data_IF_853318406031
#
_entry.id   IF_853318406031
#
_cell.length_a   1.000
_cell.length_b   1.000
_cell.length_c   1.000
_cell.angle_alpha   90.00
_cell.angle_beta   90.00
_cell.angle_gamma   90.00
#
_symmetry.space_group_name_H-M   'P 1'
#
loop_
_entity.id
_entity.type
_entity.pdbx_description
1 polymer ?
#
# COMPACT_ATOMS: atom_id res chain seq x y z
N UNK A 1 -25.12 -27.41 12.25
CA UNK A 1 -25.80 -26.07 12.28
C UNK A 1 -23.62 -25.56 12.47
N UNK A 2 -22.46 -25.65 11.47
CA UNK A 2 -20.97 -24.90 11.78
C UNK A 2 -21.21 -23.80 11.37
N UNK A 3 -21.04 -22.89 11.98
CA UNK A 3 -20.24 -21.63 11.82
C UNK A 3 -19.23 -21.21 11.60
N UNK A 4 -19.00 -21.07 10.36
CA UNK A 4 -17.44 -21.29 9.96
C UNK A 4 -16.70 -19.36 10.39
N UNK A 5 -16.36 -19.28 11.61
CA UNK A 5 -15.29 -18.16 11.61
C UNK A 5 -14.48 -18.04 11.03
N UNK A 6 -13.79 -17.14 9.98
CA UNK A 6 -12.86 -16.81 9.29
C UNK A 6 -12.52 -15.51 10.64
N UNK A 7 -11.72 -15.98 11.62
CA UNK A 7 -10.90 -14.82 12.50
C UNK A 7 -9.80 -13.96 11.32
N UNK A 8 -9.60 -12.79 10.85
CA UNK A 8 -8.59 -12.33 9.86
C UNK A 8 -7.99 -11.42 11.06
N UNK A 9 -7.26 -11.26 11.69
CA UNK A 9 -6.34 -10.58 13.00
C UNK A 9 -5.85 -9.57 11.55
N UNK A 10 -6.64 -8.47 11.39
CA UNK A 10 -6.17 -7.51 9.98
C UNK A 10 -6.51 -6.51 11.12
N UNK A 11 -5.41 -6.03 11.62
CA UNK A 11 -5.22 -4.56 12.61
C UNK A 11 -6.12 -3.28 11.55
N UNK A 12 -5.76 -3.55 9.99
CA UNK A 12 -6.24 -2.23 9.21
C UNK A 12 -7.32 -2.75 7.91
N UNK A 13 -8.23 -1.96 7.60
CA UNK A 13 -8.29 -1.66 6.15
C UNK A 13 -7.60 -0.41 5.33
N UNK A 14 -6.76 -1.03 4.36
CA UNK A 14 -6.41 -0.73 3.83
C UNK A 14 -6.97 0.26 2.49
N UNK A 15 -7.53 1.81 2.67
CA UNK A 15 -8.63 1.94 1.32
C UNK A 15 -7.83 3.57 1.30
N UNK A 16 -8.57 4.12 0.05
CA UNK A 16 -8.61 5.87 -0.02
C UNK A 16 -9.72 6.52 0.56
N UNK A 17 -10.80 5.32 0.49
CA UNK A 17 -12.16 6.21 0.70
C UNK A 17 -12.30 6.03 2.29
N UNK A 18 -10.95 6.59 3.48
CA UNK A 18 -11.49 6.59 4.58
C UNK A 18 -12.68 7.06 5.34
N UNK A 19 -13.28 8.18 4.42
CA UNK A 19 -15.02 8.63 4.90
C UNK A 19 -15.75 7.73 4.87
N UNK A 20 -15.73 6.45 3.96
CA UNK A 20 -16.95 5.72 3.90
C UNK A 20 -16.63 4.58 5.23
N UNK A 21 -15.15 4.58 5.83
CA UNK A 21 -15.02 3.60 6.52
C UNK A 21 -14.55 3.88 7.71
N UNK A 22 -15.29 5.01 8.70
CA UNK A 22 -14.98 5.96 9.76
C UNK A 22 -15.03 4.38 11.18
N UNK A 23 -13.80 5.29 12.00
CA UNK A 23 -13.71 4.78 12.95
C UNK A 23 -14.55 4.11 13.94
N UNK A 24 -15.61 5.19 13.97
CA UNK A 24 -17.12 4.76 14.67
C UNK A 24 -17.43 3.39 14.32
N UNK A 25 -17.37 3.09 13.07
CA UNK A 25 -18.42 1.62 12.05
C UNK A 25 -17.50 0.45 12.27
N UNK A 26 -16.26 1.25 12.33
CA UNK A 26 -15.17 -0.01 12.60
C UNK A 26 -14.94 -0.78 13.94
N UNK A 27 -15.15 0.44 14.78
CA UNK A 27 -15.16 0.12 16.61
C UNK A 27 -15.62 -1.38 16.74
N UNK A 28 -16.26 -1.57 16.48
CA UNK A 28 -17.16 -3.04 17.10
C UNK A 28 -16.29 -4.49 16.55
N UNK A 29 -15.17 -4.09 15.29
CA UNK A 29 -14.84 -5.06 14.71
C UNK A 29 -13.43 -4.83 14.92
N UNK A 30 -12.94 -4.19 15.95
CA UNK A 30 -11.62 -4.12 16.19
C UNK A 30 -10.10 -3.75 15.24
N UNK A 31 -10.73 -3.11 14.15
CA UNK A 31 -10.44 -2.57 13.16
C UNK A 31 -10.19 -1.47 12.66
N UNK A 32 -9.18 -0.60 12.20
CA UNK A 32 -9.21 0.80 12.15
C UNK A 32 -8.84 1.34 10.03
N UNK A 33 -9.37 2.41 9.65
CA UNK A 33 -8.91 2.78 7.93
C UNK A 33 -7.84 3.14 8.03
N UNK A 34 -6.76 2.61 7.08
CA UNK A 34 -5.31 3.36 6.69
C UNK A 34 -5.26 3.52 5.57
N UNK A 35 -4.79 5.07 4.98
CA UNK A 35 -4.51 5.22 3.90
C UNK A 35 -3.58 4.24 3.05
N UNK A 36 -3.38 4.17 1.91
CA UNK A 36 -2.67 3.40 1.41
C UNK A 36 -1.05 4.18 1.46
N UNK A 37 -1.21 5.10 1.15
CA UNK A 37 0.16 5.99 0.87
C UNK A 37 0.85 5.90 2.63
N UNK A 38 -0.05 6.03 3.47
CA UNK A 38 0.66 5.73 5.05
C UNK A 38 0.93 4.37 5.15
N UNK A 39 0.54 3.14 4.81
CA UNK A 39 0.65 1.74 4.82
C UNK A 39 1.45 1.70 4.36
N UNK A 40 1.82 1.83 3.04
CA UNK A 40 3.24 1.88 2.48
C UNK A 40 4.24 2.44 2.84
N UNK A 41 4.33 3.31 3.69
CA UNK A 41 4.99 4.26 4.33
C UNK A 41 5.74 3.21 5.10
N UNK A 42 4.94 2.82 6.46
CA UNK A 42 4.93 2.43 7.22
C UNK A 42 5.89 0.70 7.03
N UNK A 43 5.45 0.14 6.02
CA UNK A 43 5.95 -1.24 5.17
C UNK A 43 7.84 -0.67 5.10
N UNK A 44 7.91 0.59 4.05
CA UNK A 44 9.28 0.57 3.98
C UNK A 44 9.84 1.14 5.19
N UNK A 45 9.13 1.43 6.47
CA UNK A 45 10.11 1.89 7.77
C UNK A 45 10.65 0.46 8.21
N UNK A 46 9.50 -0.63 8.04
CA UNK A 46 9.90 -1.58 8.40
C UNK A 46 10.89 -2.54 7.85
N UNK A 47 11.27 -2.98 6.40
CA UNK A 47 11.26 -3.35 5.56
C UNK A 47 11.36 -2.66 4.10
N UNK A 48 12.82 -1.89 3.81
CA UNK A 48 12.76 -1.05 2.72
C UNK A 48 13.39 -1.97 1.68
N UNK A 49 13.49 -3.25 1.80
CA UNK A 49 14.67 -4.13 1.28
C UNK A 49 13.28 -4.63 0.60
N UNK A 50 12.66 -5.25 1.46
CA UNK A 50 11.37 -5.81 0.65
C UNK A 50 10.21 -5.40 0.03
N UNK A 51 10.36 -4.06 0.21
CA UNK A 51 8.99 -3.27 -0.42
C UNK A 51 9.88 -2.83 -1.80
N UNK A 52 11.08 -2.47 -1.87
CA UNK A 52 11.78 -1.94 -3.12
C UNK A 52 11.75 -3.62 -4.14
N UNK A 53 12.15 -4.21 -4.16
CA UNK A 53 12.02 -5.51 -4.62
C UNK A 53 10.14 -5.94 -4.90
N UNK A 54 9.19 -5.71 -3.71
CA UNK A 54 7.88 -5.75 -4.64
C UNK A 54 8.04 -4.64 -5.44
N UNK A 55 8.40 -3.55 -5.02
CA UNK A 55 7.75 -2.74 -6.43
C UNK A 55 8.41 -2.64 -7.51
N UNK A 56 9.90 -2.90 -7.28
CA UNK A 56 10.27 -3.78 -9.10
C UNK A 56 9.88 -4.96 -9.51
N UNK A 57 9.29 -5.63 -9.05
CA UNK A 57 8.64 -6.60 -9.54
C UNK A 57 7.50 -6.29 -10.00
N UNK A 58 6.82 -5.33 -9.69
CA UNK A 58 5.55 -5.02 -9.75
C UNK A 58 6.29 -3.91 -11.09
N UNK A 59 7.08 -2.78 -11.18
CA UNK A 59 7.24 -2.34 -12.25
C UNK A 59 7.41 -2.95 -13.86
N UNK A 60 8.40 -4.63 -13.65
CA UNK A 60 8.57 -5.42 -14.57
C UNK A 60 7.37 -6.27 -15.12
N UNK A 61 6.09 -6.17 -14.19
CA UNK A 61 5.06 -6.99 -14.93
C UNK A 61 4.52 -6.19 -15.96
N UNK A 62 4.43 -4.82 -15.77
CA UNK A 62 3.40 -3.61 -16.73
C UNK A 62 4.79 -3.58 -17.75
N UNK A 63 3.89 -4.49 -18.76
CA UNK A 63 4.15 -4.81 -20.67
C UNK A 63 3.52 -3.91 -21.30
N UNK A 64 2.17 -3.48 -21.06
CA UNK A 64 1.66 -2.73 -21.78
C UNK A 64 0.42 -1.27 -21.54
N UNK A 65 1.68 0.41 -21.30
CA UNK A 65 2.63 0.29 -21.81
C UNK A 65 3.64 -0.42 -20.34
N UNK A 66 4.73 -0.71 -21.24
CA UNK A 66 6.04 -0.73 -19.97
C UNK A 66 6.65 0.50 -19.49
N UNK A 67 6.71 0.26 -18.81
CA UNK A 67 7.11 1.78 -17.81
C UNK A 67 8.56 2.01 -17.01
N UNK A 68 9.53 3.33 -17.49
CA UNK A 68 10.83 3.63 -16.48
C UNK A 68 10.41 3.94 -15.58
N UNK A 69 11.56 3.37 -14.27
CA UNK A 69 11.43 3.68 -13.14
C UNK A 69 10.75 5.53 -12.64
N UNK A 70 10.97 6.54 -13.42
CA UNK A 70 10.53 7.62 -13.46
C UNK A 70 9.09 7.82 -13.89
N UNK A 71 8.61 6.95 -14.88
CA UNK A 71 7.29 6.75 -15.03
C UNK A 71 6.14 6.40 -14.22
N UNK A 72 6.85 4.93 -13.27
CA UNK A 72 6.16 4.39 -12.39
C UNK A 72 6.28 5.27 -10.84
N UNK A 73 6.96 6.01 -10.81
CA UNK A 73 6.71 6.71 -9.67
C UNK A 73 6.19 7.92 -9.84
N UNK A 74 5.61 8.34 -10.80
CA UNK A 74 4.61 9.45 -11.54
C UNK A 74 3.46 9.01 -11.38
N UNK A 75 3.13 7.54 -11.74
CA UNK A 75 1.63 6.93 -11.67
C UNK A 75 1.72 6.68 -10.62
N UNK A 76 2.32 6.34 -9.51
CA UNK A 76 1.99 5.87 -8.23
C UNK A 76 1.54 7.45 -7.03
N UNK A 77 2.52 8.87 -7.83
CA UNK A 77 1.92 10.10 -7.07
C UNK A 77 0.76 10.51 -7.77
N UNK A 78 0.25 10.26 -8.70
CA UNK A 78 -0.94 10.33 -9.72
C UNK A 78 -1.87 9.70 -9.06
N UNK A 79 -1.67 8.52 -8.70
CA UNK A 79 -2.83 7.44 -7.66
C UNK A 79 -2.97 7.60 -6.38
N UNK A 80 -2.20 9.03 -5.90
CA UNK A 80 -2.42 9.22 -4.53
C UNK A 80 -1.11 8.86 -3.81
N UNK A 81 -0.11 8.13 -3.96
CA UNK A 81 0.93 7.31 -3.47
C UNK A 81 2.07 8.47 -3.28
N UNK A 82 1.64 9.90 -3.14
CA UNK A 82 2.65 10.54 -3.11
C UNK A 82 3.82 10.28 -2.09
N UNK A 83 3.28 9.84 -0.66
CA UNK A 83 4.67 9.55 0.29
C UNK A 83 5.39 8.46 -0.26
N UNK A 84 4.50 7.63 -0.46
CA UNK A 84 5.36 6.05 -0.77
C UNK A 84 6.05 6.07 -1.86
N UNK A 85 5.78 7.20 -3.58
CA UNK A 85 6.69 7.85 -4.34
C UNK A 85 7.79 7.91 -3.69
N UNK A 86 7.72 9.12 -3.19
CA UNK A 86 8.93 10.04 -2.53
C UNK A 86 9.80 9.03 -2.04
N UNK A 87 9.52 8.31 -0.89
CA UNK A 87 10.24 7.58 0.06
C UNK A 87 11.01 6.56 -1.31
N UNK A 88 10.45 5.68 -1.90
CA UNK A 88 11.14 4.55 -3.09
C UNK A 88 12.20 5.22 -3.53
N UNK A 89 12.15 6.64 -4.15
CA UNK A 89 13.24 7.82 -4.70
C UNK A 89 14.45 7.64 -3.76
N UNK A 90 14.34 7.67 -2.28
CA UNK A 90 15.18 7.47 -1.31
C UNK A 90 15.77 6.70 -1.30
N UNK A 91 15.10 5.08 -0.68
CA UNK A 91 15.73 4.11 -0.57
C UNK A 91 15.94 2.92 -0.95
N UNK A 92 15.35 3.14 -2.50
CA UNK A 92 15.80 2.17 -3.42
C UNK A 92 16.96 2.53 -4.41
N UNK A 93 17.89 1.72 -4.89
CA UNK A 93 18.72 1.95 -5.24
C UNK A 93 18.40 2.01 -7.11
N UNK A 94 17.43 0.67 -7.44
CA UNK A 94 16.72 0.31 -8.43
C UNK A 94 15.06 -0.47 -8.13
N UNK A 95 14.36 0.22 -8.92
CA UNK A 95 12.79 -0.36 -8.95
C UNK A 95 12.76 -0.62 -10.44
#
# INVERSE_FOLDING_TARGET
>A
MASFRVVYDASYIVTFNLRDFRDTDLAPYGVQALHPDKFILHLIHLDSIAVCQAAQRQRSRLKNPPKAVKEYLETLQQQGLTLTATRLREVCQEI
#
